data_IF_455452451806
#
_entry.id   IF_455452451806
#
_cell.length_a   1.000
_cell.length_b   1.000
_cell.length_c   1.000
_cell.angle_alpha   90.00
_cell.angle_beta   90.00
_cell.angle_gamma   90.00
#
_symmetry.space_group_name_H-M   'P 1'
#
loop_
_entity.id
_entity.type
_entity.pdbx_description
1 polymer ?
#
# COMPACT_ATOMS: atom_id res chain seq x y z
N UNK A 1 -8.06 -11.11 12.64
CA UNK A 1 -8.91 -12.19 13.23
C UNK A 1 -8.18 -13.28 13.93
N UNK A 2 -8.97 -14.29 14.38
CA UNK A 2 -8.55 -15.22 14.94
C UNK A 2 -9.72 -16.31 15.54
N UNK A 3 -9.04 -17.39 15.97
CA UNK A 3 -9.99 -18.70 16.48
C UNK A 3 -10.96 -19.38 15.03
N UNK A 4 -11.71 -19.59 15.28
CA UNK A 4 -12.57 -20.67 13.48
C UNK A 4 -12.37 -19.36 12.74
N UNK A 5 -12.89 -18.17 12.69
CA UNK A 5 -13.02 -17.50 11.81
C UNK A 5 -11.51 -16.76 11.15
N UNK A 6 -10.30 -17.80 11.36
CA UNK A 6 -8.73 -17.04 10.65
C UNK A 6 -8.71 -16.76 9.13
N UNK A 7 -8.19 -15.94 8.63
CA UNK A 7 -8.45 -16.09 7.20
C UNK A 7 -7.72 -17.09 6.61
N UNK A 8 -8.09 -18.15 5.89
CA UNK A 8 -7.48 -19.22 4.99
C UNK A 8 -6.28 -18.55 4.67
N UNK A 9 -6.41 -18.01 4.06
CA UNK A 9 -5.74 -17.24 2.83
C UNK A 9 -4.23 -16.36 3.52
N UNK A 10 -4.48 -15.99 4.96
CA UNK A 10 -3.46 -15.66 5.08
C UNK A 10 -1.60 -15.73 5.39
N UNK A 11 -1.24 -17.18 5.04
CA UNK A 11 -0.51 -17.93 4.65
C UNK A 11 0.17 -17.55 3.06
N UNK A 12 -0.59 -17.52 2.10
CA UNK A 12 -0.72 -17.12 0.68
C UNK A 12 -0.77 -15.67 0.33
N UNK A 13 -1.32 -14.96 1.14
CA UNK A 13 -1.45 -13.41 1.14
C UNK A 13 -0.05 -12.58 1.50
N UNK A 14 0.29 -13.63 2.69
CA UNK A 14 1.85 -12.80 3.31
C UNK A 14 2.86 -13.49 2.13
N UNK A 15 3.19 -14.52 1.59
CA UNK A 15 3.64 -14.67 0.49
C UNK A 15 3.90 -13.64 -0.20
N UNK A 16 2.48 -13.71 -0.96
CA UNK A 16 2.72 -12.22 -1.65
C UNK A 16 2.72 -11.00 -1.26
N UNK A 17 2.69 -10.83 -0.91
CA UNK A 17 3.01 -9.42 0.41
C UNK A 17 4.39 -8.95 0.21
N UNK A 18 4.94 -10.09 0.58
CA UNK A 18 6.10 -10.27 0.95
C UNK A 18 7.12 -10.43 -0.48
N UNK A 19 6.42 -11.41 -1.48
CA UNK A 19 7.29 -10.90 -3.00
C UNK A 19 6.75 -9.49 -3.34
N UNK A 20 6.20 -9.28 -3.43
CA UNK A 20 5.46 -7.83 -4.17
C UNK A 20 6.77 -6.80 -3.11
N UNK A 21 7.15 -6.71 -2.13
CA UNK A 21 7.94 -5.77 -1.44
C UNK A 21 8.92 -6.14 -1.83
N UNK A 22 10.01 -7.38 -1.62
CA UNK A 22 11.14 -7.70 -1.97
C UNK A 22 11.16 -7.73 -3.64
N UNK A 23 10.27 -7.28 -4.60
CA UNK A 23 10.39 -6.54 -6.12
C UNK A 23 10.63 -5.35 -5.94
N UNK A 24 9.90 -4.78 -5.60
CA UNK A 24 9.32 -3.24 -5.50
C UNK A 24 10.97 -3.08 -4.76
N UNK A 25 11.52 -3.34 -3.63
CA UNK A 25 12.78 -3.10 -2.90
C UNK A 25 14.01 -3.40 -3.70
N UNK A 26 13.86 -4.21 -4.55
CA UNK A 26 15.08 -5.24 -5.50
C UNK A 26 15.31 -4.32 -6.76
N UNK A 27 14.08 -4.37 -7.18
CA UNK A 27 14.07 -4.21 -8.69
C UNK A 27 13.46 -2.62 -9.03
N UNK A 28 13.16 -1.99 -8.33
CA UNK A 28 12.46 0.01 -7.95
C UNK A 28 13.38 0.93 -7.26
N UNK A 29 13.64 1.82 -8.09
CA UNK A 29 13.84 3.08 -7.10
C UNK A 29 12.20 3.81 -6.75
N UNK A 30 11.97 4.18 -5.66
CA UNK A 30 10.62 4.42 -5.51
C UNK A 30 11.29 6.17 -4.70
N UNK A 31 10.58 7.06 -5.49
CA UNK A 31 10.69 8.35 -4.77
C UNK A 31 9.30 8.82 -4.49
N UNK A 32 8.98 9.05 -2.99
CA UNK A 32 7.72 10.09 -2.71
C UNK A 32 7.74 11.32 -3.44
N UNK A 33 6.84 11.45 -4.36
CA UNK A 33 6.45 12.95 -4.66
C UNK A 33 5.73 13.59 -3.77
N UNK A 34 4.79 13.35 -3.88
CA UNK A 34 3.38 14.68 -2.70
C UNK A 34 2.06 13.55 -2.49
N UNK A 35 1.48 13.87 -1.44
CA UNK A 35 0.40 13.33 -1.02
C UNK A 35 -0.39 14.13 -1.89
N UNK A 36 -2.01 13.55 -2.28
CA UNK A 36 -2.84 13.91 -3.26
C UNK A 36 -4.40 13.08 -3.36
N UNK A 37 -5.17 14.63 -3.22
CA UNK A 37 -6.64 14.26 -2.72
C UNK A 37 -7.22 12.70 -3.99
N UNK A 38 -8.15 12.59 -4.06
CA UNK A 38 -8.57 11.27 -4.88
C UNK A 38 -9.01 12.08 -6.47
N UNK A 39 -9.13 13.42 -5.98
CA UNK A 39 -9.28 14.00 -7.62
C UNK A 39 -8.23 14.42 -7.97
N UNK A 40 -6.93 13.83 -7.54
CA UNK A 40 -5.88 14.12 -8.32
C UNK A 40 -5.11 15.91 -7.79
N UNK A 41 -6.04 16.20 -7.12
CA UNK A 41 -5.12 17.67 -6.40
C UNK A 41 -4.60 17.86 -5.32
N UNK A 42 -3.40 18.59 -5.28
CA UNK A 42 -2.63 18.43 -3.81
C UNK A 42 -3.19 18.52 -2.09
N UNK A 43 -3.04 17.59 -1.83
CA UNK A 43 -3.31 17.34 -0.56
C UNK A 43 -2.63 18.29 0.82
N UNK A 44 -3.55 18.68 1.94
CA UNK A 44 -2.17 19.02 2.67
C UNK A 44 -1.49 18.69 3.71
N UNK A 45 -1.33 17.10 3.80
CA UNK A 45 -0.89 16.06 4.21
C UNK A 45 -1.06 14.84 4.20
N UNK A 46 -0.14 13.58 5.40
CA UNK A 46 -0.58 12.37 5.00
C UNK A 46 -2.25 11.68 4.95
N UNK A 47 -2.07 10.16 4.26
CA UNK A 47 -3.21 9.75 4.39
C UNK A 47 -3.59 9.55 5.66
N UNK A 48 -4.93 9.30 5.88
CA UNK A 48 -5.25 8.83 6.85
C UNK A 48 -6.19 7.66 6.74
N UNK A 49 -6.89 7.07 7.85
CA UNK A 49 -7.93 5.61 7.77
C UNK A 49 -9.47 6.12 7.70
N UNK A 50 -9.55 6.17 6.24
CA UNK A 50 -10.81 6.26 5.85
C UNK A 50 -12.35 5.88 6.65
N UNK A 51 -12.90 6.10 7.44
CA UNK A 51 -13.45 5.95 8.85
C UNK A 51 -14.67 5.01 8.20
N UNK A 52 -15.24 4.90 6.56
CA UNK A 52 -16.15 4.53 5.93
C UNK A 52 -16.04 2.77 5.69
N UNK A 53 -14.23 2.75 6.20
CA UNK A 53 -14.30 0.79 5.68
C UNK A 53 -13.71 0.50 7.12
N UNK A 54 -13.83 1.15 8.47
CA UNK A 54 -14.06 0.52 9.66
C UNK A 54 -14.77 -1.03 9.74
N UNK A 55 -14.27 -2.22 10.04
CA UNK A 55 -14.50 -3.14 10.18
C UNK A 55 -14.11 -4.30 8.91
N UNK A 56 -13.81 -3.80 7.71
CA UNK A 56 -13.29 -4.23 6.78
C UNK A 56 -12.42 -4.78 6.87
N UNK A 57 -12.02 -5.92 5.71
CA UNK A 57 -10.76 -6.73 5.57
C UNK A 57 -9.49 -5.74 6.04
N UNK A 58 -9.59 -4.68 5.46
CA UNK A 58 -8.17 -3.90 5.23
C UNK A 58 -8.70 -2.33 5.38
N UNK A 59 -8.12 -1.04 6.12
CA UNK A 59 -8.73 0.05 6.03
C UNK A 59 -7.80 0.68 4.95
N UNK A 60 -8.75 1.21 4.09
CA UNK A 60 -8.13 2.31 3.23
C UNK A 60 -8.17 3.77 3.57
N UNK A 61 -6.75 3.97 2.77
CA UNK A 61 -6.72 5.67 3.26
C UNK A 61 -7.71 6.51 2.60
N UNK A 62 -8.11 7.28 3.26
CA UNK A 62 -8.86 8.85 2.84
C UNK A 62 -8.11 9.77 1.42
N UNK A 63 -7.04 9.43 1.36
CA UNK A 63 -6.80 9.76 0.38
C UNK A 63 -5.77 9.60 -0.70
N UNK A 64 -4.40 9.61 -1.61
CA UNK A 64 -3.62 8.65 -2.38
C UNK A 64 -2.08 9.60 -2.10
N UNK A 65 -1.54 9.08 -3.29
CA UNK A 65 -0.01 9.74 -2.98
C UNK A 65 0.55 9.16 -4.43
N UNK A 66 1.57 10.58 -5.08
CA UNK A 66 1.95 10.08 -5.75
C UNK A 66 3.51 9.71 -5.48
N UNK A 67 4.02 9.02 -6.49
CA UNK A 67 5.27 8.08 -7.01
C UNK A 67 6.00 8.09 -7.75
N UNK A 68 6.98 8.44 -7.98
CA UNK A 68 7.88 8.11 -9.17
C UNK A 68 8.63 7.39 -8.95
N UNK A 69 9.00 6.06 -10.57
CA UNK A 69 9.65 4.73 -10.01
C UNK A 69 10.26 4.55 -11.79
N UNK A 70 11.44 3.88 -11.51
CA UNK A 70 12.14 3.81 -12.33
C UNK A 70 12.64 2.10 -12.34
N UNK A 71 13.14 1.49 -12.63
CA UNK A 71 14.00 0.07 -12.40
C UNK A 71 15.24 0.42 -12.10
N UNK A 72 15.23 -0.26 -11.15
CA UNK A 72 17.08 -0.08 -10.91
C UNK A 72 17.50 -0.73 -11.93
N UNK A 73 19.18 -0.65 -12.16
CA UNK A 73 19.65 -0.79 -12.93
C UNK A 73 20.37 -1.75 -12.84
N UNK A 74 20.86 -3.33 -12.72
CA UNK A 74 21.82 -4.05 -11.99
C UNK A 74 22.91 -3.82 -12.11
N UNK A 75 23.74 -4.00 -10.64
CA UNK A 75 24.97 -3.43 -10.48
C UNK A 75 25.87 -4.33 -11.02
#
# INVERSE_FOLDING_TARGET
GGGYWVCPGRHFGKMEIMLALALMVTKLDLEFVEWTNLDGTKADGPARDDRRYAGAIAMFPDRDMTLRWRRRRAC
#
